data_IF_970662110274
#
_entry.id   IF_970662110274
#
_cell.length_a   1.000
_cell.length_b   1.000
_cell.length_c   1.000
_cell.angle_alpha   90.00
_cell.angle_beta   90.00
_cell.angle_gamma   90.00
#
_symmetry.space_group_name_H-M   'P 1'
#
loop_
_entity.id
_entity.type
_entity.pdbx_description
1 polymer ?
#
# COMPACT_ATOMS: atom_id res chain seq x y z
N UNK A 1 -4.02 93.25 53.11
CA UNK A 1 -5.17 94.05 53.58
C UNK A 1 -4.13 94.60 54.98
N UNK A 2 -4.25 95.56 55.12
CA UNK A 2 -3.83 96.21 56.02
C UNK A 2 -4.07 95.70 57.50
N UNK A 3 -3.49 95.24 58.02
CA UNK A 3 -4.07 95.04 59.67
C UNK A 3 -4.16 95.66 60.66
N UNK A 4 -5.74 96.17 61.00
CA UNK A 4 -6.05 97.40 61.54
C UNK A 4 -6.53 96.98 63.20
N UNK A 5 -5.98 97.63 64.38
CA UNK A 5 -6.97 97.66 65.51
C UNK A 5 -8.07 97.70 65.23
N UNK A 6 -9.04 97.18 65.72
CA UNK A 6 -10.19 97.13 65.44
C UNK A 6 -10.99 97.55 67.26
N UNK A 7 -10.07 96.94 68.17
CA UNK A 7 -11.20 97.13 69.78
C UNK A 7 -9.63 97.29 70.55
N UNK A 8 -10.00 98.41 71.19
CA UNK A 8 -9.01 97.98 72.47
C UNK A 8 -10.24 98.92 74.07
N UNK A 9 -9.86 98.50 74.92
CA UNK A 9 -11.35 97.92 76.03
C UNK A 9 -11.14 96.68 77.00
N UNK A 10 -12.34 96.94 78.27
CA UNK A 10 -12.33 95.61 78.86
C UNK A 10 -13.06 94.49 78.30
N UNK A 11 -12.73 93.67 78.74
CA UNK A 11 -12.76 91.94 78.01
C UNK A 11 -14.32 91.75 78.16
N UNK A 12 -15.03 91.71 79.17
CA UNK A 12 -16.62 91.97 79.00
C UNK A 12 -17.20 92.91 77.85
N UNK A 13 -16.61 93.96 77.32
CA UNK A 13 -17.11 94.26 75.96
C UNK A 13 -16.34 94.36 74.90
N UNK A 14 -16.07 93.34 75.06
CA UNK A 14 -14.85 92.21 73.49
C UNK A 14 -15.98 92.18 72.72
N UNK A 15 -15.97 92.60 71.32
CA UNK A 15 -16.98 92.27 70.62
C UNK A 15 -17.53 90.58 70.74
N UNK A 16 -18.47 89.83 70.42
CA UNK A 16 -18.96 88.24 70.57
C UNK A 16 -18.28 87.91 68.52
N UNK A 17 -18.39 88.66 67.87
CA UNK A 17 -18.45 88.04 66.48
C UNK A 17 -16.97 89.16 65.88
N UNK A 18 -15.82 88.61 65.95
CA UNK A 18 -14.41 89.61 65.18
C UNK A 18 -13.93 88.92 64.04
N UNK A 19 -13.73 90.26 63.51
CA UNK A 19 -13.26 90.13 62.10
C UNK A 19 -11.82 89.15 61.71
N UNK A 20 -10.81 89.49 61.01
CA UNK A 20 -9.59 88.83 60.92
C UNK A 20 -8.62 90.39 61.06
N UNK A 21 -8.63 90.79 62.56
CA UNK A 21 -7.89 92.11 62.89
C UNK A 21 -7.78 91.92 64.35
N UNK A 22 -7.01 92.52 64.77
CA UNK A 22 -6.63 93.11 66.44
C UNK A 22 -7.30 93.10 67.31
N UNK A 23 -7.52 92.80 68.21
CA UNK A 23 -8.38 93.25 69.30
C UNK A 23 -7.47 93.02 71.11
N UNK A 24 -7.66 94.28 71.57
CA UNK A 24 -7.06 93.75 72.91
C UNK A 24 -7.46 94.64 74.23
N UNK A 25 -7.25 93.50 75.04
CA UNK A 25 -8.22 93.85 76.19
C UNK A 25 -7.00 94.53 77.53
N UNK A 26 -7.96 95.32 78.03
CA UNK A 26 -7.36 96.44 78.50
C UNK A 26 -7.25 95.42 80.04
N UNK A 27 -7.83 94.89 80.59
CA UNK A 27 -8.20 94.22 81.74
C UNK A 27 -7.69 93.35 81.83
N UNK A 28 -7.57 92.51 80.86
CA UNK A 28 -6.71 91.25 80.90
C UNK A 28 -5.42 90.75 80.11
N UNK A 29 -5.16 91.67 79.88
CA UNK A 29 -3.68 92.40 78.72
C UNK A 29 -4.00 91.11 78.05
N UNK A 30 -4.59 90.59 77.59
CA UNK A 30 -4.61 89.82 76.03
C UNK A 30 -4.96 90.15 74.89
N UNK A 31 -4.31 89.90 73.82
CA UNK A 31 -4.71 90.44 72.66
C UNK A 31 -5.07 89.22 72.00
N UNK A 32 -6.35 89.53 70.98
CA UNK A 32 -6.68 88.31 69.75
C UNK A 32 -6.55 88.89 68.51
N UNK A 33 -6.68 87.59 67.60
CA UNK A 33 -6.61 87.92 66.02
C UNK A 33 -7.94 87.50 65.55
N UNK A 34 -8.77 87.92 65.48
CA UNK A 34 -10.02 87.68 65.28
C UNK A 34 -10.93 86.63 66.74
N UNK A 35 -11.43 85.72 66.48
CA UNK A 35 -11.78 84.73 67.94
C UNK A 35 -10.40 84.33 68.30
N UNK A 36 -9.25 84.19 67.82
CA UNK A 36 -8.38 83.53 68.43
C UNK A 36 -7.37 84.38 69.83
N UNK A 37 -7.21 83.97 70.51
CA UNK A 37 -6.84 84.35 71.94
C UNK A 37 -5.16 84.34 71.75
N UNK A 38 -4.66 85.37 72.18
CA UNK A 38 -2.85 85.54 72.35
C UNK A 38 -2.45 86.00 73.95
N UNK A 39 -2.01 85.15 74.62
CA UNK A 39 -1.89 85.89 76.31
C UNK A 39 -0.59 85.20 76.63
N UNK A 40 0.22 85.11 75.79
CA UNK A 40 1.92 84.91 76.18
C UNK A 40 2.32 85.36 75.13
N UNK A 41 4.10 85.41 75.37
CA UNK A 41 4.49 85.81 74.36
C UNK A 41 4.91 85.29 72.99
N UNK A 42 5.41 85.67 72.04
CA UNK A 42 5.85 85.03 70.87
C UNK A 42 7.29 84.08 71.24
N UNK A 43 6.73 82.48 70.75
CA UNK A 43 7.65 81.66 70.44
C UNK A 43 8.35 80.92 69.20
N UNK A 44 9.70 81.02 69.33
CA UNK A 44 10.37 80.83 68.11
C UNK A 44 11.19 78.87 68.72
N UNK A 45 10.63 78.25 67.33
CA UNK A 45 10.58 76.66 68.01
C UNK A 45 10.96 76.12 66.65
N UNK A 46 11.35 74.97 66.83
CA UNK A 46 12.29 74.14 65.81
C UNK A 46 10.89 73.02 65.11
N UNK A 47 10.13 72.90 65.77
CA UNK A 47 9.23 72.51 65.18
C UNK A 47 7.89 72.63 65.98
N UNK A 48 7.15 72.03 65.54
CA UNK A 48 5.55 72.42 66.32
C UNK A 48 5.75 71.47 67.85
N UNK A 49 5.28 72.07 68.73
CA UNK A 49 5.24 71.52 70.08
C UNK A 49 4.20 70.68 70.04
N UNK A 50 4.10 69.62 70.77
CA UNK A 50 2.93 68.48 70.91
C UNK A 50 1.74 68.71 72.28
N UNK A 51 2.37 69.74 72.91
CA UNK A 51 1.11 70.13 73.99
C UNK A 51 1.44 71.88 73.85
N UNK A 52 0.99 72.45 72.59
CA UNK A 52 0.98 73.96 72.50
C UNK A 52 0.20 74.76 73.44
N UNK A 53 0.48 75.60 74.19
CA UNK A 53 -0.63 76.64 74.79
C UNK A 53 -1.07 77.07 73.69
N UNK A 54 -2.64 77.25 74.44
CA UNK A 54 -3.09 78.19 73.94
C UNK A 54 -2.90 79.57 73.81
N UNK A 55 -3.46 80.17 72.43
CA UNK A 55 -3.56 81.63 72.33
C UNK A 55 -1.74 82.41 72.48
N UNK A 56 -0.70 81.31 72.12
CA UNK A 56 0.83 81.58 71.78
C UNK A 56 0.81 81.54 70.35
N UNK A 57 1.83 82.62 69.68
CA UNK A 57 2.40 82.50 68.80
C UNK A 57 3.47 82.20 68.58
N UNK A 58 3.52 80.65 67.44
CA UNK A 58 4.70 79.94 67.23
C UNK A 58 5.45 80.35 65.90
N UNK A 59 6.49 80.58 66.20
CA UNK A 59 7.33 80.80 64.30
C UNK A 59 8.20 79.70 64.17
N UNK A 60 7.98 79.10 63.33
CA UNK A 60 8.31 77.89 62.74
C UNK A 60 10.48 78.67 61.97
N UNK A 61 11.30 77.39 61.54
CA UNK A 61 12.56 78.51 60.99
C UNK A 61 12.28 78.60 59.36
N UNK A 62 10.82 77.91 58.90
CA UNK A 62 10.53 78.31 58.29
C UNK A 62 9.85 79.84 57.28
N UNK A 63 9.69 80.56 58.39
CA UNK A 63 8.72 81.52 58.83
C UNK A 63 7.11 81.58 58.98
N UNK A 64 6.90 79.99 59.14
CA UNK A 64 5.41 79.65 59.38
C UNK A 64 5.13 80.07 60.64
N UNK A 65 4.20 81.52 61.07
CA UNK A 65 4.18 81.95 62.22
C UNK A 65 2.34 81.30 62.15
N UNK A 66 2.06 80.29 63.10
CA UNK A 66 0.71 80.17 64.00
C UNK A 66 0.60 80.10 65.22
N UNK A 67 -1.06 79.92 65.41
CA UNK A 67 -1.55 79.74 67.37
C UNK A 67 -2.34 79.16 67.26
N UNK A 68 -2.21 78.10 68.01
CA UNK A 68 -2.92 77.11 68.96
C UNK A 68 -3.91 77.69 69.31
N UNK A 69 -5.39 77.23 69.11
CA UNK A 69 -6.49 78.04 69.60
C UNK A 69 -7.53 77.15 70.22
N UNK A 70 -6.72 76.46 71.31
CA UNK A 70 -7.21 75.33 72.01
C UNK A 70 -7.62 73.92 71.28
N UNK A 71 -8.19 73.79 69.65
CA UNK A 71 -8.51 72.91 69.27
C UNK A 71 -7.42 72.45 68.17
N UNK A 72 -6.88 73.59 67.36
CA UNK A 72 -6.14 73.11 66.05
C UNK A 72 -5.25 74.64 65.92
N UNK A 73 -4.36 74.18 65.10
CA UNK A 73 -3.19 75.08 64.69
C UNK A 73 -4.02 75.97 63.69
N UNK A 74 -3.87 77.40 63.84
CA UNK A 74 -4.29 78.35 62.99
C UNK A 74 -2.79 79.05 62.38
N UNK A 75 -2.91 79.24 61.02
CA UNK A 75 -1.77 80.09 60.30
C UNK A 75 -2.27 81.17 60.33
N UNK A 76 -1.25 82.34 60.52
CA UNK A 76 -1.37 83.55 60.95
C UNK A 76 -0.28 84.43 60.44
N UNK A 77 0.81 83.93 60.05
CA UNK A 77 2.09 84.30 59.24
C UNK A 77 2.23 83.46 58.01
N UNK A 78 2.13 83.21 56.90
CA UNK A 78 2.39 82.65 55.94
C UNK A 78 4.14 82.96 55.03
N UNK A 79 4.70 81.39 55.28
CA UNK A 79 5.91 81.76 54.89
C UNK A 79 6.06 82.23 53.41
N UNK A 80 7.50 82.74 52.89
CA UNK A 80 7.55 83.46 51.67
C UNK A 80 8.23 82.61 50.85
N UNK A 81 8.20 81.91 49.69
CA UNK A 81 8.96 80.93 48.58
C UNK A 81 9.62 82.10 47.58
N UNK A 82 10.54 81.18 47.27
CA UNK A 82 11.50 82.61 46.00
C UNK A 82 11.65 81.18 44.86
N UNK A 83 10.76 80.02 44.94
CA UNK A 83 10.49 78.90 44.06
C UNK A 83 9.18 78.69 44.14
N UNK A 84 8.15 78.09 42.67
CA UNK A 84 7.54 77.31 42.84
C UNK A 84 7.51 76.10 42.24
N UNK A 85 7.55 75.13 43.21
CA UNK A 85 7.90 73.17 42.85
C UNK A 85 6.54 72.79 43.22
N UNK A 86 6.48 71.41 42.80
CA UNK A 86 5.41 70.80 42.77
C UNK A 86 4.92 69.98 43.99
N UNK A 87 5.39 71.02 45.08
CA UNK A 87 5.76 70.67 46.43
C UNK A 87 4.98 72.05 47.45
N UNK A 88 4.70 73.16 46.93
CA UNK A 88 4.47 73.89 47.13
C UNK A 88 2.33 73.97 47.54
N UNK A 89 2.47 74.69 48.61
CA UNK A 89 1.24 74.42 49.32
C UNK A 89 0.88 75.96 49.37
N UNK A 90 -0.72 75.78 49.20
CA UNK A 90 -1.57 77.47 49.50
C UNK A 90 -1.38 78.14 50.66
N UNK A 91 -0.27 77.37 51.86
CA UNK A 91 -0.26 77.98 53.14
C UNK A 91 1.13 78.88 52.99
N UNK A 92 1.65 78.92 51.89
CA UNK A 92 2.64 79.84 51.15
C UNK A 92 2.22 80.99 50.58
N UNK A 93 3.45 81.97 50.41
CA UNK A 93 3.44 83.69 49.68
C UNK A 93 4.03 83.02 48.46
N UNK A 94 3.60 82.96 47.17
CA UNK A 94 4.82 83.59 46.46
C UNK A 94 5.38 84.50 46.18
N UNK A 95 6.75 85.21 45.75
CA UNK A 95 7.27 86.08 45.59
C UNK A 95 6.70 86.04 43.98
N UNK A 96 7.05 87.85 43.24
CA UNK A 96 6.88 88.07 42.00
C UNK A 96 7.72 87.16 41.12
N UNK A 97 8.89 86.96 41.92
CA UNK A 97 10.28 86.54 41.27
C UNK A 97 9.64 84.58 41.02
N UNK A 98 9.25 84.34 42.22
CA UNK A 98 9.40 82.50 41.89
C UNK A 98 7.60 82.22 41.35
N UNK A 99 6.51 83.19 40.57
CA UNK A 99 5.68 83.42 40.12
C UNK A 99 6.05 83.23 38.57
N UNK A 100 6.88 84.44 38.43
CA UNK A 100 7.65 84.98 37.01
C UNK A 100 8.29 83.32 36.60
N UNK A 101 9.25 83.19 37.34
CA UNK A 101 10.23 81.96 37.06
C UNK A 101 9.05 80.64 36.50
N UNK A 102 7.94 80.23 37.49
CA UNK A 102 7.15 78.89 37.02
C UNK A 102 6.35 79.42 35.64
N UNK A 103 5.90 80.46 35.62
CA UNK A 103 4.95 80.80 34.24
C UNK A 103 6.38 80.51 33.18
N UNK A 104 7.47 81.06 33.19
CA UNK A 104 8.57 81.18 31.93
C UNK A 104 8.56 79.60 31.93
N UNK A 105 9.00 79.01 32.94
CA UNK A 105 9.23 77.26 32.49
C UNK A 105 8.04 76.95 32.11
N UNK A 106 6.90 77.21 32.42
CA UNK A 106 5.62 75.99 31.51
C UNK A 106 5.42 76.86 30.11
N UNK A 107 5.87 77.88 29.56
CA UNK A 107 5.45 78.63 28.63
C UNK A 107 6.95 77.88 27.84
N UNK A 108 7.84 78.14 28.30
CA UNK A 108 8.95 77.94 27.55
C UNK A 108 9.52 76.23 27.28
N UNK A 109 8.96 75.43 28.27
CA UNK A 109 8.99 74.06 28.34
C UNK A 109 7.74 73.39 28.09
N UNK A 110 7.12 73.63 27.61
CA UNK A 110 5.38 73.42 27.23
C UNK A 110 5.29 73.16 25.86
N UNK A 111 6.00 74.64 24.75
CA UNK A 111 5.23 75.01 23.22
C UNK A 111 6.64 74.81 22.55
N UNK A 112 7.51 75.01 23.40
CA UNK A 112 8.50 75.28 22.79
C UNK A 112 8.85 77.03 22.08
N UNK A 113 9.87 76.92 20.54
CA UNK A 113 9.83 78.28 19.67
C UNK A 113 8.16 79.63 20.17
N UNK A 114 7.09 78.62 19.81
CA UNK A 114 5.67 79.36 20.50
C UNK A 114 6.18 80.30 21.36
N UNK A 115 6.06 79.79 22.76
CA UNK A 115 6.46 79.94 24.37
C UNK A 115 7.56 81.36 24.16
N UNK A 116 8.31 81.07 23.32
CA UNK A 116 9.03 82.60 23.16
C UNK A 116 8.92 83.52 23.03
N UNK A 117 7.61 83.53 21.91
CA UNK A 117 6.66 84.61 21.30
C UNK A 117 5.66 85.05 22.24
N UNK A 118 4.87 84.68 23.19
CA UNK A 118 3.93 84.61 23.89
C UNK A 118 4.95 86.21 24.97
N UNK A 119 6.05 85.55 25.19
CA UNK A 119 6.68 86.82 26.15
C UNK A 119 6.93 88.61 25.83
N UNK A 120 6.69 88.70 24.07
CA UNK A 120 6.69 89.40 23.56
C UNK A 120 5.47 90.43 23.42
N UNK A 121 5.72 91.90 23.46
CA UNK A 121 4.37 92.80 23.96
C UNK A 121 3.72 92.88 22.15
N UNK A 122 4.35 92.55 20.89
CA UNK A 122 4.09 92.66 19.40
C UNK A 122 4.87 91.24 18.97
N UNK A 123 4.41 90.60 18.29
CA UNK A 123 4.86 89.33 17.62
C UNK A 123 4.35 90.06 16.13
N UNK A 124 6.38 90.09 15.32
CA UNK A 124 5.86 90.53 14.07
C UNK A 124 6.00 89.18 13.24
N UNK A 125 5.28 89.59 12.02
CA UNK A 125 5.39 88.57 11.16
C UNK A 125 6.16 87.66 10.62
N UNK A 126 7.25 88.19 10.51
CA UNK A 126 8.52 87.21 10.35
C UNK A 126 8.70 86.27 11.19
N UNK A 127 8.60 86.82 13.09
CA UNK A 127 8.45 85.79 14.09
C UNK A 127 7.70 84.73 13.95
N UNK A 128 6.46 84.57 13.63
CA UNK A 128 5.62 84.38 13.69
C UNK A 128 5.87 83.20 12.41
N UNK A 129 6.12 83.89 11.40
CA UNK A 129 6.27 82.95 9.97
C UNK A 129 7.51 82.14 10.58
N UNK A 130 8.95 82.20 10.92
CA UNK A 130 9.73 81.52 10.88
C UNK A 130 9.25 79.81 12.37
N UNK A 131 8.25 80.56 12.87
CA UNK A 131 7.84 79.49 14.11
C UNK A 131 6.81 78.35 13.49
N UNK A 132 6.30 79.06 12.56
CA UNK A 132 5.18 78.27 11.51
C UNK A 132 5.73 77.10 10.30
N UNK A 133 6.71 77.59 10.11
CA UNK A 133 7.26 77.11 8.78
C UNK A 133 8.26 76.41 9.61
N UNK A 134 8.51 76.32 11.06
CA UNK A 134 9.40 74.70 11.05
C UNK A 134 8.61 74.09 11.59
N UNK A 135 7.26 74.10 12.16
CA UNK A 135 6.24 73.52 12.75
C UNK A 135 5.84 72.60 11.23
N UNK A 136 5.22 73.00 10.16
CA UNK A 136 5.27 72.70 8.73
C UNK A 136 6.02 72.03 8.27
N UNK A 137 7.47 72.08 8.29
CA UNK A 137 8.17 71.48 7.90
C UNK A 137 8.21 70.23 8.66
N UNK A 138 8.69 70.00 9.82
CA UNK A 138 8.47 69.18 10.94
C UNK A 138 7.29 68.26 10.32
N UNK A 139 6.05 68.48 10.31
CA UNK A 139 5.19 67.54 9.66
C UNK A 139 4.69 66.99 8.59
N UNK A 140 5.59 67.82 7.13
CA UNK A 140 6.06 67.42 5.97
C UNK A 140 6.79 66.42 5.76
N UNK A 141 8.06 66.48 7.03
CA UNK A 141 9.05 65.20 7.10
C UNK A 141 8.05 64.31 7.40
N UNK A 142 7.41 64.26 8.33
CA UNK A 142 6.76 63.18 9.00
C UNK A 142 5.72 62.67 8.05
N UNK A 143 5.12 63.40 7.40
CA UNK A 143 3.99 62.80 6.28
C UNK A 143 5.18 62.26 5.48
N UNK A 144 6.31 62.50 4.88
CA UNK A 144 7.07 62.29 3.99
C UNK A 144 7.80 60.73 4.28
N UNK A 145 7.61 60.12 5.51
CA UNK A 145 7.62 58.78 5.87
C UNK A 145 6.50 57.90 5.98
N UNK A 146 5.37 58.91 6.00
CA UNK A 146 4.07 57.55 5.60
C UNK A 146 3.88 57.36 4.77
N UNK A 147 3.82 58.58 3.57
CA UNK A 147 3.46 58.32 2.38
C UNK A 147 4.48 57.59 0.80
N UNK A 148 5.64 57.17 1.57
CA UNK A 148 6.73 56.62 0.94
C UNK A 148 6.80 56.68 -0.35
N UNK A 149 7.22 56.19 -1.72
CA UNK A 149 7.59 56.28 -3.05
C UNK A 149 6.77 56.10 -3.55
N UNK A 150 5.61 55.89 -3.09
CA UNK A 150 4.32 54.95 -3.79
C UNK A 150 3.07 56.54 -4.11
N UNK A 151 3.44 57.48 -3.66
CA UNK A 151 3.09 58.53 -2.82
C UNK A 151 1.31 59.41 -3.74
N UNK A 152 1.81 59.04 -5.22
CA UNK A 152 1.11 59.27 -6.21
C UNK A 152 0.54 57.76 -6.75
N UNK A 153 0.00 57.09 -6.06
CA UNK A 153 -0.91 56.02 -6.28
C UNK A 153 -1.97 55.67 -5.10
N UNK A 154 -2.84 55.07 -5.90
CA UNK A 154 -4.05 54.70 -5.28
C UNK A 154 -3.72 53.16 -4.57
N UNK A 155 -4.24 52.95 -3.09
CA UNK A 155 -3.82 51.81 -2.57
C UNK A 155 -4.18 50.77 -3.20
N UNK A 156 -5.44 50.64 -4.14
CA UNK A 156 -5.31 49.69 -5.01
C UNK A 156 -4.56 49.04 -5.96
N UNK A 157 -3.99 50.41 -6.80
CA UNK A 157 -2.93 50.25 -7.78
C UNK A 157 -1.48 49.13 -6.72
N UNK A 158 -0.78 50.18 -5.81
CA UNK A 158 -0.17 49.39 -4.83
C UNK A 158 -0.41 47.94 -4.19
N UNK A 159 -1.95 47.80 -4.11
CA UNK A 159 -2.28 46.75 -3.47
C UNK A 159 -1.49 45.61 -5.11
N UNK A 160 -2.02 46.18 -6.39
CA UNK A 160 -2.15 45.29 -7.53
C UNK A 160 -1.06 45.05 -7.54
N UNK A 161 0.38 46.03 -7.56
CA UNK A 161 1.59 45.85 -7.97
C UNK A 161 2.24 44.93 -6.78
N UNK A 162 2.38 44.61 -5.54
CA UNK A 162 2.83 43.92 -4.78
C UNK A 162 1.86 42.71 -5.27
N UNK A 163 0.69 42.65 -5.17
CA UNK A 163 0.27 41.11 -5.52
C UNK A 163 1.07 40.87 -6.68
N UNK A 164 1.62 41.61 -8.21
CA UNK A 164 1.97 41.26 -9.15
C UNK A 164 3.20 40.59 -8.86
N UNK A 165 4.22 41.21 -8.18
CA UNK A 165 5.52 40.69 -7.11
C UNK A 165 5.65 39.52 -7.00
N UNK A 166 4.54 39.21 -5.97
CA UNK A 166 3.93 37.33 -5.72
C UNK A 166 3.75 36.55 -7.05
N UNK A 167 3.75 37.01 -8.24
CA UNK A 167 3.09 36.55 -9.15
C UNK A 167 3.80 35.83 -10.66
N UNK A 168 4.55 37.12 -10.81
CA UNK A 168 5.30 37.21 -12.56
C UNK A 168 6.66 37.92 -12.45
N UNK A 169 7.12 37.41 -10.73
CA UNK A 169 8.61 37.80 -11.14
C UNK A 169 9.22 37.61 -9.43
N UNK A 170 8.78 36.47 -9.19
CA UNK A 170 9.19 36.21 -7.55
C UNK A 170 10.24 36.27 -7.22
N UNK A 171 11.05 36.73 -6.24
CA UNK A 171 12.65 35.93 -6.08
C UNK A 171 12.53 34.22 -6.09
N UNK A 172 13.52 33.59 -6.44
CA UNK A 172 13.20 32.19 -6.47
C UNK A 172 12.62 31.21 -5.18
N UNK A 173 13.16 32.26 -4.28
CA UNK A 173 12.20 31.72 -2.67
C UNK A 173 11.10 31.48 -2.59
N UNK A 174 10.29 31.85 -3.31
CA UNK A 174 8.95 32.11 -3.27
C UNK A 174 8.05 31.12 -4.63
N UNK A 175 9.13 31.00 -5.45
CA UNK A 175 8.85 30.32 -6.53
C UNK A 175 8.27 28.84 -6.45
N UNK A 176 7.58 28.83 -5.41
CA UNK A 176 6.28 27.40 -5.12
C UNK A 176 5.17 27.43 -6.12
N UNK A 177 4.44 28.32 -6.11
CA UNK A 177 3.29 28.43 -7.02
C UNK A 177 3.45 28.32 -8.11
N UNK A 178 4.37 28.98 -9.14
CA UNK A 178 5.10 28.79 -10.20
C UNK A 178 5.10 27.44 -10.21
N UNK A 179 5.93 26.74 -9.94
CA UNK A 179 5.89 25.45 -9.74
C UNK A 179 5.24 24.38 -9.55
N UNK A 180 4.09 24.71 -8.73
CA UNK A 180 3.08 23.69 -8.86
C UNK A 180 2.43 24.26 -10.32
N UNK A 181 2.04 25.25 -10.40
CA UNK A 181 0.93 25.64 -11.60
C UNK A 181 2.27 24.64 -13.02
N UNK A 182 3.61 25.12 -13.01
CA UNK A 182 3.77 24.19 -13.73
C UNK A 182 4.06 22.46 -14.12
N UNK A 183 4.06 21.96 -12.69
CA UNK A 183 3.74 21.00 -12.14
C UNK A 183 2.74 20.22 -12.74
N UNK A 184 1.74 20.94 -12.15
CA UNK A 184 0.32 21.00 -12.53
C UNK A 184 0.04 20.78 -14.10
N UNK A 185 0.38 21.76 -14.96
CA UNK A 185 0.55 21.99 -16.56
C UNK A 185 1.04 20.61 -17.20
N UNK A 186 2.49 20.55 -16.89
CA UNK A 186 3.14 19.32 -17.18
C UNK A 186 2.47 17.96 -17.26
N UNK A 187 2.10 17.75 -15.35
CA UNK A 187 1.75 15.99 -15.31
C UNK A 187 0.02 15.99 -15.57
N UNK A 188 -0.64 17.08 -16.46
CA UNK A 188 -2.21 17.01 -16.19
C UNK A 188 -2.44 15.57 -17.41
N UNK A 189 -1.47 14.76 -17.86
CA UNK A 189 -2.44 13.59 -18.90
C UNK A 189 -1.74 12.30 -18.35
N UNK A 190 -0.65 12.44 -17.60
CA UNK A 190 -0.27 11.56 -16.27
C UNK A 190 -0.92 10.39 -16.13
N UNK A 191 -2.12 10.65 -15.81
CA UNK A 191 -3.06 9.93 -15.09
C UNK A 191 -3.73 8.96 -16.29
N UNK A 192 -4.13 9.71 -17.53
CA UNK A 192 -4.59 9.30 -18.48
C UNK A 192 -3.38 8.21 -19.37
N UNK A 193 -2.34 9.03 -19.46
CA UNK A 193 -1.24 7.46 -19.87
C UNK A 193 -0.80 6.30 -19.08
N UNK A 194 -0.90 6.84 -17.38
CA UNK A 194 -1.46 5.46 -16.81
C UNK A 194 -2.52 4.32 -17.24
N UNK A 195 -3.77 5.26 -17.04
CA UNK A 195 -4.68 4.30 -17.89
C UNK A 195 -5.07 3.57 -18.76
N UNK A 196 -4.01 4.03 -19.88
CA UNK A 196 -4.09 3.66 -21.09
C UNK A 196 -2.38 2.78 -21.21
N UNK A 197 -1.77 2.55 -20.20
CA UNK A 197 -0.83 1.60 -19.92
C UNK A 197 -1.30 0.06 -19.32
N UNK A 198 -2.59 0.68 -18.44
CA UNK A 198 -3.41 -0.51 -17.27
C UNK A 198 -3.92 -1.03 -18.48
N UNK A 199 -4.55 -0.83 -19.70
CA UNK A 199 -5.26 -1.07 -20.14
C UNK A 199 -4.58 -2.28 -21.49
N UNK A 200 -3.52 -1.43 -21.34
CA UNK A 200 -2.63 -2.47 -22.94
C UNK A 200 -2.22 -3.41 -21.98
N UNK A 201 -2.14 -3.49 -20.53
CA UNK A 201 -1.77 -4.60 -19.82
C UNK A 201 -3.13 -5.26 -19.44
N UNK A 202 -3.91 -5.36 -19.23
CA UNK A 202 -5.65 -5.79 -19.28
C UNK A 202 -5.46 -6.32 -20.53
N UNK A 203 -5.67 -6.20 -21.75
CA UNK A 203 -5.97 -6.30 -22.74
C UNK A 203 -3.73 -7.81 -23.18
N UNK A 204 -2.91 -7.76 -22.62
CA UNK A 204 -2.22 -8.66 -22.33
C UNK A 204 -2.56 -9.82 -21.71
N UNK A 205 -3.28 -9.89 -20.97
CA UNK A 205 -3.77 -10.56 -19.28
C UNK A 205 -4.80 -11.01 -20.06
N UNK A 206 -5.78 -10.99 -20.93
CA UNK A 206 -7.19 -10.88 -21.18
C UNK A 206 -7.11 -12.97 -21.04
N UNK A 207 -7.89 -13.12 -20.23
CA UNK A 207 -8.09 -14.83 -20.19
C UNK A 207 -7.29 -15.08 -18.90
N UNK A 208 -6.77 -14.55 -18.09
CA UNK A 208 -5.92 -15.00 -16.84
C UNK A 208 -6.24 -13.97 -16.17
N UNK A 209 -6.24 -15.11 -14.69
CA UNK A 209 -6.66 -14.21 -13.31
C UNK A 209 -7.79 -13.97 -12.65
N UNK A 210 -9.05 -14.89 -13.67
CA UNK A 210 -10.64 -14.74 -13.26
C UNK A 210 -10.52 -15.92 -12.58
N UNK A 211 -12.18 -16.27 -11.77
CA UNK A 211 -12.56 -16.81 -10.54
C UNK A 211 -12.07 -18.26 -10.93
N UNK A 212 -12.66 -18.66 -12.62
CA UNK A 212 -12.76 -19.76 -13.14
C UNK A 212 -10.85 -20.10 -14.44
N UNK A 213 -10.42 -18.92 -14.49
CA UNK A 213 -9.43 -18.89 -14.93
C UNK A 213 -7.88 -19.50 -14.20
N UNK A 214 -6.94 -19.34 -14.66
CA UNK A 214 -5.63 -20.02 -14.01
C UNK A 214 -5.28 -18.21 -13.17
N UNK A 215 -4.53 -17.90 -12.36
CA UNK A 215 -4.52 -17.05 -11.18
C UNK A 215 -3.34 -16.33 -12.01
N UNK A 216 -2.24 -16.90 -12.50
CA UNK A 216 -0.88 -16.20 -12.97
C UNK A 216 -0.80 -17.01 -14.74
N UNK A 217 -0.42 -16.00 -15.11
CA UNK A 217 0.54 -16.54 -16.59
C UNK A 217 1.06 -17.76 -16.13
N UNK A 218 2.01 -18.26 -15.31
CA UNK A 218 2.80 -19.56 -15.32
C UNK A 218 1.64 -20.72 -14.80
N UNK A 219 0.82 -20.93 -13.95
CA UNK A 219 -0.55 -21.33 -13.98
C UNK A 219 -1.17 -21.83 -15.40
N UNK A 220 -1.32 -20.82 -16.27
CA UNK A 220 -1.73 -20.76 -17.72
C UNK A 220 -1.21 -21.97 -18.01
N UNK A 221 0.07 -21.52 -18.51
CA UNK A 221 0.78 -21.64 -18.94
C UNK A 221 0.93 -23.36 -18.74
N UNK A 222 1.01 -23.99 -17.49
CA UNK A 222 1.24 -24.85 -17.11
C UNK A 222 -0.01 -25.99 -17.37
N UNK A 223 -1.21 -25.37 -17.10
CA UNK A 223 -2.55 -25.93 -17.17
C UNK A 223 -2.10 -26.06 -19.61
N UNK A 224 -2.39 -25.20 -19.98
CA UNK A 224 -1.76 -25.90 -21.42
C UNK A 224 -0.86 -26.71 -21.80
N UNK A 225 0.42 -26.68 -21.01
CA UNK A 225 1.05 -28.07 -21.44
C UNK A 225 0.73 -29.49 -21.05
N UNK A 226 -0.33 -29.17 -19.31
CA UNK A 226 -0.60 -30.70 -19.49
C UNK A 226 -1.39 -30.80 -20.18
N UNK A 227 -2.34 -29.87 -20.74
CA UNK A 227 -3.83 -30.37 -21.36
C UNK A 227 -2.96 -30.89 -22.83
N UNK A 228 -1.67 -30.81 -23.24
CA UNK A 228 -1.35 -30.80 -24.69
C UNK A 228 -0.85 -32.18 -24.69
N UNK A 229 -0.90 -32.51 -23.17
CA UNK A 229 0.21 -34.04 -23.05
C UNK A 229 1.86 -34.59 -23.55
N UNK A 230 2.41 -32.83 -23.50
CA UNK A 230 3.22 -32.96 -23.97
C UNK A 230 4.94 -34.27 -23.45
N UNK A 231 4.45 -34.72 -21.63
CA UNK A 231 4.98 -35.58 -21.52
C UNK A 231 4.73 -36.56 -21.72
N UNK A 232 3.38 -36.78 -22.26
CA UNK A 232 2.93 -38.14 -22.40
C UNK A 232 3.19 -39.12 -23.76
N UNK A 233 3.70 -38.30 -24.73
CA UNK A 233 4.56 -38.69 -25.95
C UNK A 233 5.28 -39.54 -25.58
N UNK A 234 5.08 -40.89 -26.06
CA UNK A 234 6.04 -42.27 -26.06
C UNK A 234 7.48 -42.13 -25.79
N UNK A 235 8.49 -42.25 -24.68
CA UNK A 235 9.33 -41.52 -24.30
C UNK A 235 10.41 -41.86 -25.44
N UNK A 236 11.16 -41.37 -25.36
CA UNK A 236 12.54 -42.01 -26.93
C UNK A 236 12.59 -43.77 -26.47
N UNK A 237 12.68 -44.03 -24.94
CA UNK A 237 12.90 -45.25 -24.61
C UNK A 237 11.87 -46.54 -25.00
N UNK A 238 10.42 -45.95 -24.79
CA UNK A 238 9.29 -46.86 -25.10
C UNK A 238 9.08 -47.10 -26.50
N UNK A 239 9.57 -46.14 -27.34
CA UNK A 239 9.71 -46.13 -29.05
C UNK A 239 11.06 -47.01 -29.41
N UNK A 240 11.75 -46.72 -28.62
CA UNK A 240 12.96 -47.53 -29.15
C UNK A 240 12.94 -49.01 -28.34
N UNK A 241 12.27 -49.71 -27.63
CA UNK A 241 11.75 -50.38 -27.18
C UNK A 241 10.61 -50.86 -28.25
N UNK A 242 9.94 -50.51 -28.61
CA UNK A 242 9.11 -50.80 -29.42
C UNK A 242 9.73 -51.39 -30.85
N UNK A 243 10.86 -50.55 -31.55
CA UNK A 243 11.39 -50.68 -32.57
C UNK A 243 12.36 -52.07 -32.59
N UNK A 244 12.87 -52.20 -31.03
CA UNK A 244 13.85 -53.55 -31.35
C UNK A 244 13.06 -54.94 -30.74
N UNK A 245 11.71 -54.88 -30.51
CA UNK A 245 10.33 -56.14 -30.65
C UNK A 245 10.56 -56.40 -32.12
N UNK A 246 10.22 -54.96 -32.74
CA UNK A 246 9.77 -55.19 -34.33
C UNK A 246 10.84 -55.87 -34.67
N UNK A 247 12.10 -55.25 -34.69
CA UNK A 247 12.93 -56.03 -35.21
C UNK A 247 13.19 -57.28 -35.04
N UNK A 248 13.21 -57.92 -34.18
CA UNK A 248 12.97 -59.60 -33.20
C UNK A 248 12.06 -59.76 -34.30
N UNK A 249 10.97 -59.41 -34.18
CA UNK A 249 9.68 -60.11 -34.68
C UNK A 249 9.68 -60.54 -36.39
N UNK A 250 10.72 -59.56 -36.86
CA UNK A 250 10.81 -59.07 -38.54
C UNK A 250 11.48 -60.03 -38.91
N UNK A 251 13.21 -60.19 -37.67
CA UNK A 251 13.82 -61.30 -38.08
C UNK A 251 13.38 -62.60 -37.81
N UNK A 252 12.63 -62.97 -37.02
CA UNK A 252 11.66 -64.49 -36.68
C UNK A 252 10.70 -64.51 -37.97
N UNK A 253 10.00 -63.52 -38.10
CA UNK A 253 8.89 -63.94 -39.31
C UNK A 253 9.98 -63.99 -40.77
N UNK A 254 10.87 -63.40 -41.29
CA UNK A 254 12.34 -64.00 -41.66
C UNK A 254 12.28 -65.34 -42.18
N UNK A 255 12.93 -65.86 -41.07
CA UNK A 255 13.02 -66.92 -40.78
C UNK A 255 12.15 -68.20 -41.30
N UNK A 256 10.65 -67.92 -40.52
CA UNK A 256 9.24 -68.42 -41.10
C UNK A 256 9.18 -68.40 -42.33
N UNK A 257 9.31 -67.49 -43.34
CA UNK A 257 9.12 -67.29 -44.19
C UNK A 257 10.55 -68.17 -44.97
N UNK A 258 11.64 -68.54 -44.79
CA UNK A 258 12.28 -68.50 -45.45
C UNK A 258 12.40 -70.16 -46.74
N UNK A 259 13.31 -70.09 -47.36
CA UNK A 259 13.03 -71.14 -48.37
C UNK A 259 13.33 -72.43 -47.94
N UNK A 260 12.86 -73.90 -48.78
CA UNK A 260 12.90 -75.26 -48.56
C UNK A 260 14.18 -75.49 -47.68
N UNK A 261 15.56 -75.25 -47.54
CA UNK A 261 16.61 -75.06 -47.29
C UNK A 261 16.97 -74.66 -45.54
N UNK A 262 16.06 -73.37 -44.91
CA UNK A 262 16.23 -72.54 -43.71
C UNK A 262 16.14 -73.34 -42.86
N UNK A 263 16.28 -74.00 -41.81
CA UNK A 263 15.56 -74.70 -41.13
C UNK A 263 14.68 -73.63 -39.87
N UNK A 264 13.68 -74.18 -39.38
CA UNK A 264 12.45 -73.93 -39.02
C UNK A 264 11.55 -72.75 -40.03
N UNK A 265 11.88 -73.08 -41.03
CA UNK A 265 10.54 -72.31 -42.29
C UNK A 265 9.55 -73.43 -42.40
N UNK A 266 8.53 -72.78 -42.99
CA UNK A 266 7.73 -73.17 -43.36
C UNK A 266 7.62 -73.85 -44.39
N UNK A 267 8.51 -73.77 -45.15
CA UNK A 267 9.08 -74.11 -46.47
C UNK A 267 10.01 -75.70 -46.50
N UNK A 268 10.70 -75.66 -45.42
CA UNK A 268 11.22 -76.63 -45.31
C UNK A 268 10.38 -77.58 -44.00
N UNK A 269 9.97 -77.23 -43.16
CA UNK A 269 8.60 -78.28 -42.87
C UNK A 269 7.97 -78.80 -43.47
N UNK A 270 7.60 -78.07 -44.69
CA UNK A 270 6.56 -78.91 -45.94
C UNK A 270 7.05 -79.59 -46.51
N UNK A 271 8.31 -79.65 -46.72
CA UNK A 271 9.41 -80.21 -47.66
C UNK A 271 9.85 -81.20 -46.66
N UNK A 272 9.74 -81.79 -45.83
CA UNK A 272 10.20 -82.89 -44.39
C UNK A 272 9.22 -83.72 -44.49
N UNK A 273 7.77 -82.67 -44.52
CA UNK A 273 6.88 -83.76 -44.36
C UNK A 273 6.36 -84.39 -45.40
N UNK A 274 6.62 -83.89 -46.67
CA UNK A 274 6.56 -84.39 -47.91
C UNK A 274 7.81 -85.28 -48.38
N UNK A 275 8.99 -85.52 -48.04
CA UNK A 275 9.73 -86.33 -48.00
C UNK A 275 9.46 -87.80 -47.14
N UNK A 276 8.99 -87.73 -46.19
CA UNK A 276 8.73 -88.49 -44.87
C UNK A 276 7.21 -88.89 -45.60
N UNK A 277 6.44 -88.42 -45.82
CA UNK A 277 5.31 -88.85 -46.87
C UNK A 277 5.50 -90.24 -48.06
N UNK A 278 6.26 -89.52 -49.08
CA UNK A 278 6.84 -89.77 -50.15
C UNK A 278 8.12 -91.20 -49.70
N UNK A 279 8.94 -91.08 -48.83
CA UNK A 279 9.23 -92.19 -48.19
C UNK A 279 8.54 -93.21 -47.57
N UNK A 280 7.02 -93.40 -47.10
CA UNK A 280 6.23 -94.05 -46.94
C UNK A 280 5.46 -94.99 -48.17
N UNK A 281 5.14 -94.44 -48.99
CA UNK A 281 4.62 -94.20 -50.24
C UNK A 281 5.42 -95.15 -51.03
N UNK A 282 6.67 -95.20 -50.75
CA UNK A 282 7.55 -96.32 -51.51
C UNK A 282 8.07 -97.25 -50.63
N UNK A 283 7.33 -97.74 -49.46
CA UNK A 283 7.32 -98.69 -49.05
C UNK A 283 6.30 -99.88 -48.77
N UNK A 284 5.43 -98.93 -49.20
CA UNK A 284 3.99 -99.47 -49.22
C UNK A 284 3.45 -99.56 -50.38
N UNK A 285 4.03 -101.48 -51.20
CA UNK A 285 3.64 -101.85 -51.92
C UNK A 285 2.03 -102.73 -51.77
N UNK A 286 1.16 -102.51 -51.71
CA UNK A 286 -0.57 -102.40 -51.36
C UNK A 286 -0.60 -103.68 -52.61
N UNK A 287 0.08 -103.28 -53.24
CA UNK A 287 -0.51 -103.80 -54.74
C UNK A 287 0.41 -105.75 -55.23
N UNK A 288 1.79 -105.20 -54.95
CA UNK A 288 2.72 -106.61 -54.38
C UNK A 288 2.28 -107.23 -53.46
N UNK A 289 1.30 -106.99 -52.19
CA UNK A 289 0.95 -107.71 -51.09
C UNK A 289 -0.26 -108.59 -51.27
N UNK A 290 -0.94 -107.53 -52.18
CA UNK A 290 -2.13 -108.11 -52.70
C UNK A 290 -2.27 -109.46 -53.53
N UNK A 291 -0.89 -108.93 -54.76
CA UNK A 291 -0.18 -110.04 -55.72
C UNK A 291 0.29 -111.22 -55.32
N UNK A 292 1.27 -111.60 -54.22
CA UNK A 292 1.81 -112.09 -53.25
C UNK A 292 0.44 -112.80 -52.44
N UNK A 293 -0.92 -111.98 -51.64
CA UNK A 293 -1.72 -113.08 -51.33
C UNK A 293 -2.70 -113.79 -52.43
N UNK A 294 -2.98 -113.35 -53.30
CA UNK A 294 -3.39 -113.62 -54.44
C UNK A 294 -2.89 -115.76 -55.55
N UNK A 295 -1.32 -114.96 -55.44
CA UNK A 295 -0.55 -115.85 -55.51
C UNK A 295 -0.41 -116.98 -54.91
N UNK A 296 -0.91 -117.04 -53.55
CA UNK A 296 -0.68 -117.68 -52.49
C UNK A 296 -1.82 -118.39 -52.19
N UNK A 297 -3.15 -117.87 -52.46
CA UNK A 297 -4.36 -118.52 -52.62
C UNK A 297 -4.34 -119.34 -53.98
N UNK A 298 -3.97 -118.95 -55.51
CA UNK A 298 -4.10 -119.75 -55.92
C UNK A 298 -3.36 -120.79 -55.98
N UNK A 299 -2.34 -120.79 -55.66
CA UNK A 299 -0.87 -122.24 -55.47
C UNK A 299 -1.74 -123.09 -54.15
N UNK A 300 -2.67 -122.54 -53.45
CA UNK A 300 -3.28 -123.29 -52.37
C UNK A 300 -4.25 -124.01 -53.40
N UNK A 301 -5.18 -123.28 -53.93
CA UNK A 301 -6.32 -123.77 -54.41
C UNK A 301 -5.63 -124.81 -55.88
N UNK A 302 -4.87 -124.67 -56.57
CA UNK A 302 -4.14 -125.75 -57.13
C UNK A 302 -3.60 -126.83 -56.52
N UNK A 303 -3.06 -126.88 -55.82
CA UNK A 303 -2.86 -127.82 -54.95
C UNK A 303 -3.88 -128.71 -54.15
N UNK A 304 -4.91 -128.29 -54.21
CA UNK A 304 -6.34 -129.36 -53.74
C UNK A 304 -6.97 -129.66 -55.00
N UNK A 305 -6.85 -129.23 -56.27
CA UNK A 305 -7.19 -129.60 -57.26
C UNK A 305 -6.54 -131.19 -57.62
N UNK A 306 -4.90 -131.21 -57.37
CA UNK A 306 -3.95 -132.19 -57.84
C UNK A 306 -4.52 -133.52 -56.98
N UNK A 307 -4.87 -133.51 -55.53
CA UNK A 307 -5.12 -134.23 -54.92
C UNK A 307 -6.67 -135.11 -54.99
N UNK A 308 -7.46 -134.20 -55.95
CA UNK A 308 -8.74 -134.51 -56.63
C UNK A 308 -9.02 -134.82 -58.07
N UNK A 309 -8.64 -136.41 -58.02
CA UNK A 309 -8.50 -137.03 -59.45
C UNK A 309 -9.88 -137.87 -59.42
N UNK A 310 -11.13 -137.49 -58.77
CA UNK A 310 -12.05 -137.78 -58.95
C UNK A 310 -12.56 -138.46 -60.55
N UNK A 311 -11.97 -138.19 -61.63
CA UNK A 311 -12.40 -138.81 -62.65
C UNK A 311 -11.23 -139.83 -63.12
N UNK A 312 -9.99 -139.89 -62.89
CA UNK A 312 -9.06 -141.22 -62.35
C UNK A 312 -9.65 -142.16 -61.78
N UNK A 313 -9.98 -141.79 -60.32
CA UNK A 313 -10.34 -143.02 -59.14
C UNK A 313 -12.06 -143.18 -60.24
N UNK A 314 -13.02 -142.77 -61.13
CA UNK A 314 -13.68 -143.52 -61.23
C UNK A 314 -13.88 -144.27 -62.62
N UNK A 315 -12.59 -143.97 -63.36
CA UNK A 315 -11.99 -144.88 -64.35
C UNK A 315 -11.24 -145.88 -63.89
N UNK A 316 -10.87 -145.95 -62.76
CA UNK A 316 -10.16 -146.88 -62.38
C UNK A 316 -11.35 -148.05 -61.33
N UNK A 317 -12.03 -147.19 -60.66
CA UNK A 317 -13.43 -148.36 -60.18
C UNK A 317 -14.02 -148.67 -61.77
N UNK A 318 -14.00 -148.03 -62.64
CA UNK A 318 -15.04 -148.58 -64.12
C UNK A 318 -14.30 -149.87 -64.73
N UNK A 319 -12.61 -149.40 -64.95
CA UNK A 319 -11.87 -150.91 -65.07
C UNK A 319 -11.90 -152.08 -64.35
N UNK A 320 -12.07 -152.08 -63.18
CA UNK A 320 -11.87 -152.80 -61.92
C UNK A 320 -13.60 -153.29 -62.18
N UNK A 321 -14.41 -153.05 -62.34
CA UNK A 321 -15.92 -153.36 -62.43
C UNK A 321 -16.20 -154.31 -64.18
N UNK A 322 -15.55 -153.63 -65.06
CA UNK A 322 -15.08 -154.46 -66.25
C UNK A 322 -14.18 -155.86 -66.29
N UNK A 323 -13.38 -155.87 -65.91
CA UNK A 323 -12.44 -156.85 -66.06
C UNK A 323 -13.07 -157.60 -64.36
N UNK A 324 -13.93 -157.85 -63.71
CA UNK A 324 -14.27 -158.57 -63.08
C UNK A 324 -15.68 -159.17 -63.64
N UNK A 325 -16.63 -158.13 -64.33
CA UNK A 325 -17.56 -158.93 -65.41
C UNK A 325 -17.07 -159.50 -65.99
N UNK A 326 -15.92 -159.04 -67.05
CA UNK A 326 -15.30 -160.16 -68.42
C UNK A 326 -14.71 -161.42 -67.44
N UNK A 327 -14.49 -161.30 -66.00
CA UNK A 327 -14.07 -162.99 -65.29
C UNK A 327 -14.88 -163.58 -64.73
N UNK A 328 -16.03 -163.15 -64.75
CA UNK A 328 -17.51 -164.04 -64.54
C UNK A 328 -17.54 -164.82 -66.10
N UNK A 329 -17.80 -164.17 -66.82
CA UNK A 329 -17.84 -165.00 -67.78
C UNK A 329 -17.09 -165.41 -68.89
N UNK A 330 -16.05 -165.44 -68.48
CA UNK A 330 -15.06 -166.48 -68.91
C UNK A 330 -14.89 -167.85 -68.47
N UNK A 331 -15.49 -167.50 -67.19
CA UNK A 331 -15.47 -168.56 -66.24
C UNK A 331 -16.84 -169.35 -66.77
N UNK A 332 -18.28 -168.47 -66.70
CA UNK A 332 -19.50 -169.21 -67.47
C UNK A 332 -19.03 -169.97 -69.01
N UNK A 333 -18.25 -169.58 -69.53
CA UNK A 333 -18.16 -169.78 -70.61
C UNK A 333 -17.13 -171.47 -70.73
N UNK A 334 -16.41 -171.50 -70.09
CA UNK A 334 -16.12 -172.17 -69.23
C UNK A 334 -16.78 -173.70 -68.77
N UNK A 335 -17.48 -173.41 -68.09
CA UNK A 335 -18.71 -174.20 -67.36
C UNK A 335 -19.38 -174.57 -68.36
N UNK A 336 -20.26 -173.42 -69.42
CA UNK A 336 -20.71 -174.14 -70.45
C UNK A 336 -20.05 -175.29 -71.38
N UNK A 337 -18.94 -175.20 -72.37
CA UNK A 337 -18.38 -175.85 -72.92
C UNK A 337 -17.51 -177.27 -72.64
N UNK A 338 -17.68 -177.12 -70.82
CA UNK A 338 -17.49 -178.53 -70.00
C UNK A 338 -19.48 -179.33 -69.92
N UNK A 339 -20.24 -178.77 -69.98
CA UNK A 339 -21.66 -179.10 -69.99
C UNK A 339 -21.66 -179.68 -71.34
N UNK A 340 -21.27 -178.95 -72.68
CA UNK A 340 -21.53 -179.25 -73.89
C UNK A 340 -20.65 -180.59 -74.00
N UNK A 341 -19.53 -180.72 -73.45
CA UNK A 341 -18.32 -181.62 -73.41
C UNK A 341 -19.05 -183.04 -72.86
N UNK A 342 -19.76 -182.45 -71.98
CA UNK A 342 -20.51 -183.59 -71.14
C UNK A 342 -21.76 -184.70 -71.74
N UNK A 343 -22.47 -183.76 -72.66
CA UNK A 343 -23.52 -184.26 -73.54
C UNK A 343 -23.50 -184.75 -74.72
N UNK A 344 -22.07 -184.89 -75.07
CA UNK A 344 -21.21 -185.73 -76.30
C UNK A 344 -20.70 -187.01 -75.73
N UNK A 345 -20.66 -187.55 -74.28
CA UNK A 345 -19.94 -188.71 -73.87
C UNK A 345 -21.32 -189.29 -73.53
N UNK A 346 -22.27 -189.06 -73.38
CA UNK A 346 -23.77 -189.39 -72.19
C UNK A 346 -24.69 -189.84 -72.64
N UNK A 347 -25.22 -190.30 -73.96
CA UNK A 347 -26.27 -191.14 -74.51
C UNK A 347 -25.77 -192.05 -75.77
N UNK A 348 -26.09 -193.53 -75.20
CA UNK A 348 -27.47 -194.06 -75.62
C UNK A 348 -28.58 -194.20 -76.73
#
# INVERSE_FOLDING_TARGET
>A
MATKLVFCGKKVNLPAVREQAFYLTTDTHEVYFGQNLYTEPVRFVPERETTPAQGVLYILPSGLGEVYDGSAWKTVIKPTVTTIEAGVTDEQIATAKAVKDYVDNLVTGGIGALGALAKKDEVTETELGDALKKKINDAAAQASTLVGEDASKSARAIAAEEVAKIVDGADSSFDTLKEIADWISGHKTDAASMNSAIKALEAIVKGIGGTDEPATVVAYVTAAIDALKIGDYAKAADLTAAVARIADLESKVGVLNGGADVAGSVAKALADAKAYADGLAKNYDAKGAADTALASAKTYADGLAVNYDAKGSATTAETNAKAYADGLNTTMDGRVAAVETALEVGTF
#
